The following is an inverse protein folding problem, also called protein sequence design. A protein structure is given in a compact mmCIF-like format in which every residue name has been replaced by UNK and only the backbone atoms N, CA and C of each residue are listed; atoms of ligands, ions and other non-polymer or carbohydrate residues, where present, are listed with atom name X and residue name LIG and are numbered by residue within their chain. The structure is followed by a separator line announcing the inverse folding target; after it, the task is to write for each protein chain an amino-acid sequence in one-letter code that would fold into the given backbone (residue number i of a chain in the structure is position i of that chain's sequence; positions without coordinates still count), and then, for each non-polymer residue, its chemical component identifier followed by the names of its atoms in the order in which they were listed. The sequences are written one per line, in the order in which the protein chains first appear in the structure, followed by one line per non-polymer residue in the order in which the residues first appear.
data_IF_222151069916
#
_entry.id   IF_222151069916
#
_cell.length_a   1.000
_cell.length_b   1.000
_cell.length_c   1.000
_cell.angle_alpha   90.00
_cell.angle_beta   90.00
_cell.angle_gamma   90.00
#
_symmetry.space_group_name_H-M   'P 1'
#
loop_
_entity.id
_entity.type
_entity.pdbx_description
1 polymer ?
#
# COMPACT_ATOMS: atom_id res chain seq x y z
N UNK A 1 4.17 45.65 26.63
CA UNK A 1 4.86 44.73 25.61
C UNK A 1 4.89 43.75 26.67
N UNK A 2 3.84 43.22 26.79
CA UNK A 2 3.53 41.62 27.53
C UNK A 2 2.36 40.58 26.86
N UNK A 3 1.85 40.55 25.95
CA UNK A 3 0.97 39.81 25.19
C UNK A 3 1.47 39.15 24.22
N UNK A 4 2.49 39.03 24.06
CA UNK A 4 3.12 38.24 22.35
C UNK A 4 3.65 37.48 22.63
N UNK A 5 4.02 36.43 23.91
CA UNK A 5 4.97 35.30 24.45
C UNK A 5 4.17 33.95 25.23
N UNK A 6 2.54 34.53 25.51
CA UNK A 6 1.68 33.12 25.93
C UNK A 6 1.08 31.99 24.46
N UNK A 7 1.11 32.87 23.07
CA UNK A 7 0.97 32.43 21.92
C UNK A 7 2.33 31.50 21.67
N UNK A 8 3.67 31.67 22.20
CA UNK A 8 4.51 31.09 21.20
C UNK A 8 4.71 29.80 22.11
N UNK A 9 4.05 29.99 23.83
CA UNK A 9 4.13 29.10 24.54
C UNK A 9 3.66 27.56 24.11
N UNK A 10 2.46 28.30 23.92
CA UNK A 10 1.05 26.95 23.81
C UNK A 10 1.55 25.55 22.36
N UNK A 11 2.25 26.84 21.24
CA UNK A 11 2.65 26.36 20.26
C UNK A 11 3.94 25.48 20.34
N UNK A 12 4.24 25.65 21.61
CA UNK A 12 5.77 24.79 21.63
C UNK A 12 5.60 23.34 22.29
N UNK A 13 4.30 23.56 23.32
CA UNK A 13 4.48 22.99 24.66
C UNK A 13 3.13 21.82 23.43
N UNK A 14 2.40 22.04 22.27
CA UNK A 14 1.68 21.49 21.47
C UNK A 14 2.62 20.41 20.66
N UNK A 15 3.75 20.73 19.88
CA UNK A 15 4.68 20.52 19.17
C UNK A 15 5.71 19.96 19.98
N UNK A 16 5.81 20.03 21.38
CA UNK A 16 6.49 19.10 22.38
C UNK A 16 5.87 17.35 22.32
N UNK A 17 4.41 17.31 22.50
CA UNK A 17 3.63 16.12 22.37
C UNK A 17 3.77 15.14 21.73
N UNK A 18 3.95 15.89 19.99
CA UNK A 18 4.09 15.35 18.66
C UNK A 18 5.00 15.11 18.50
N UNK A 19 6.34 15.39 19.12
CA UNK A 19 7.50 15.07 18.74
C UNK A 19 7.85 14.04 19.72
N UNK A 20 7.72 13.64 20.88
CA UNK A 20 7.76 12.89 21.56
C UNK A 20 7.07 11.35 21.39
N UNK A 21 6.32 11.21 20.09
CA UNK A 21 5.23 10.15 19.89
C UNK A 21 5.31 9.71 18.52
N UNK A 22 6.70 10.32 17.89
CA UNK A 22 6.67 9.65 16.58
C UNK A 22 8.49 9.29 16.61
N UNK A 23 9.14 8.05 16.70
CA UNK A 23 8.60 7.41 14.93
C UNK A 23 8.39 6.06 15.35
N UNK A 24 7.32 6.09 13.96
CA UNK A 24 7.15 4.92 13.35
C UNK A 24 7.54 4.86 12.85
N UNK A 25 9.08 4.61 12.63
CA UNK A 25 10.22 4.01 11.71
C UNK A 25 10.24 3.37 10.47
N UNK A 26 9.07 4.01 9.44
CA UNK A 26 9.23 3.05 8.40
C UNK A 26 10.34 3.54 7.42
N UNK A 27 11.06 2.28 7.09
CA UNK A 27 12.18 2.43 6.05
C UNK A 27 11.70 2.73 4.28
N UNK A 28 11.84 3.96 3.63
CA UNK A 28 11.38 3.48 2.13
C UNK A 28 12.86 2.88 1.92
N UNK A 29 12.06 2.21 0.83
CA UNK A 29 13.57 1.18 0.03
C UNK A 29 13.06 1.01 -1.40
N UNK A 30 14.09 1.01 -2.27
CA UNK A 30 14.15 0.99 -4.00
C UNK A 30 14.83 -0.20 -3.93
N UNK A 31 14.20 -0.90 -4.95
CA UNK A 31 15.11 -2.56 -4.79
C UNK A 31 15.56 -3.80 -3.68
N UNK A 32 14.38 -3.68 -2.95
CA UNK A 32 14.82 -4.59 -1.80
C UNK A 32 14.14 -5.98 -2.38
N UNK A 33 15.09 -7.11 -2.24
CA UNK A 33 14.62 -8.06 -2.52
C UNK A 33 14.99 -8.96 -1.62
N UNK A 34 13.65 -9.63 -0.76
CA UNK A 34 13.75 -10.25 0.59
C UNK A 34 13.87 -11.69 0.14
N UNK A 35 13.67 -11.98 -0.66
CA UNK A 35 14.80 -13.16 -1.51
C UNK A 35 14.82 -13.09 -2.85
N UNK A 36 15.40 -14.00 -3.65
CA UNK A 36 15.64 -13.84 -5.34
C UNK A 36 14.39 -14.04 -6.16
N UNK A 37 13.33 -14.17 -6.03
CA UNK A 37 11.91 -14.10 -6.83
C UNK A 37 11.48 -13.02 -6.80
N UNK A 38 11.12 -11.69 -5.58
CA UNK A 38 10.74 -11.10 -5.24
C UNK A 38 11.67 -9.68 -5.67
N UNK A 39 11.35 -8.39 -6.31
CA UNK A 39 11.82 -7.13 -6.16
C UNK A 39 10.73 -6.44 -5.57
N UNK A 40 11.16 -5.35 -4.51
CA UNK A 40 10.12 -4.67 -3.41
C UNK A 40 10.86 -3.10 -3.84
N UNK A 41 9.78 -2.62 -4.35
CA UNK A 41 9.86 -0.63 -4.03
C UNK A 41 9.07 -0.10 -3.16
N UNK A 42 9.14 0.82 -1.77
CA UNK A 42 8.04 0.90 -1.08
C UNK A 42 8.27 1.19 0.61
N UNK A 43 7.68 1.18 1.50
CA UNK A 43 7.57 1.30 2.61
C UNK A 43 7.56 -0.14 3.68
N UNK A 44 8.98 -0.35 4.02
CA UNK A 44 8.85 -0.87 5.11
C UNK A 44 8.63 -0.64 6.73
N UNK A 45 7.85 -1.43 7.18
CA UNK A 45 7.85 -1.03 8.88
C UNK A 45 7.59 -2.43 9.07
N UNK A 46 8.67 -2.51 10.41
CA UNK A 46 9.04 -3.59 11.34
C UNK A 46 9.52 -4.54 10.00
N UNK A 47 10.23 -4.43 9.19
CA UNK A 47 10.51 -5.67 8.16
C UNK A 47 9.30 -6.35 7.33
N UNK A 48 8.12 -5.75 7.13
CA UNK A 48 7.17 -6.32 6.43
C UNK A 48 6.78 -5.06 5.32
N UNK A 49 6.75 -5.08 4.10
CA UNK A 49 6.11 -4.60 2.90
C UNK A 49 4.62 -3.95 4.08
N UNK A 50 4.44 -2.44 3.98
CA UNK A 50 3.51 -1.32 4.45
C UNK A 50 3.50 0.01 3.29
N UNK A 51 2.37 0.85 3.65
CA UNK A 51 1.75 1.63 2.77
C UNK A 51 1.71 1.44 1.04
N UNK A 52 2.53 2.58 0.43
CA UNK A 52 2.14 2.55 -0.62
C UNK A 52 3.40 1.73 -1.14
N UNK A 53 3.55 0.89 -2.13
CA UNK A 53 4.81 0.31 -2.74
C UNK A 53 4.45 -0.52 -4.31
N UNK A 54 5.40 -1.27 -4.87
CA UNK A 54 5.23 -1.86 -6.11
C UNK A 54 5.74 -2.94 -5.49
N UNK A 55 5.71 -4.21 -5.60
CA UNK A 55 6.12 -5.63 -5.71
C UNK A 55 6.36 -6.40 -7.02
N UNK A 56 7.08 -6.88 -7.41
CA UNK A 56 7.15 -7.08 -9.15
C UNK A 56 7.85 -8.61 -8.51
N UNK A 57 6.71 -9.96 -9.17
CA UNK A 57 7.29 -11.34 -8.80
C UNK A 57 8.35 -11.87 -9.97
N UNK A 58 8.81 -12.78 -9.65
CA UNK A 58 10.22 -13.41 -10.66
C UNK A 58 9.47 -13.73 -12.20
N UNK A 59 8.22 -14.39 -12.18
CA UNK A 59 7.34 -14.40 -13.25
C UNK A 59 6.99 -12.93 -14.12
N UNK A 60 7.35 -11.83 -13.39
CA UNK A 60 6.99 -10.68 -13.95
C UNK A 60 5.81 -10.06 -13.80
N UNK A 61 4.80 -10.75 -13.02
CA UNK A 61 3.83 -9.88 -12.44
C UNK A 61 4.27 -8.61 -11.62
N UNK A 62 3.50 -7.92 -11.78
CA UNK A 62 3.42 -6.91 -10.64
C UNK A 62 2.59 -6.68 -9.62
N UNK A 63 2.32 -6.14 -8.71
CA UNK A 63 1.41 -5.41 -8.07
C UNK A 63 1.92 -3.72 -7.68
N UNK A 64 0.79 -2.81 -7.24
CA UNK A 64 1.27 -1.55 -7.61
C UNK A 64 -0.16 -1.08 -6.87
N UNK A 65 0.38 -0.83 -5.18
CA UNK A 65 -1.12 -0.37 -4.59
C UNK A 65 -0.48 -0.34 -2.68
N UNK A 66 -1.05 -0.40 -1.86
CA UNK A 66 -1.16 -0.42 -0.66
C UNK A 66 -0.84 -1.89 0.11
N UNK A 67 0.10 -1.94 0.98
CA UNK A 67 0.60 -3.11 1.63
C UNK A 67 0.18 -2.70 3.15
N UNK A 68 -0.53 -3.87 4.10
CA UNK A 68 -0.18 -4.12 5.12
C UNK A 68 0.03 -5.49 5.93
N UNK A 69 0.92 -5.13 6.59
CA UNK A 69 1.41 -6.13 7.08
C UNK A 69 2.26 -7.69 6.08
N UNK A 70 2.54 -7.00 5.51
CA UNK A 70 3.72 -7.71 4.53
C UNK A 70 2.17 -7.98 3.10
N UNK A 71 0.72 -7.92 3.06
CA UNK A 71 0.15 -8.45 2.27
C UNK A 71 -0.58 -7.10 1.24
N UNK A 72 -1.00 -7.37 0.45
CA UNK A 72 -1.88 -6.17 -0.50
C UNK A 72 -2.69 -5.92 0.26
N UNK A 73 -2.92 -5.19 0.97
CA UNK A 73 -4.49 -3.98 1.61
C UNK A 73 -5.10 -2.85 1.11
N UNK A 74 -5.88 -2.80 0.81
CA UNK A 74 -6.99 -1.17 0.33
C UNK A 74 -6.55 -1.29 -0.98
N UNK A 75 -6.31 -0.07 -1.61
CA UNK A 75 -6.44 -0.05 -3.21
C UNK A 75 -4.99 -0.46 -3.99
N UNK A 76 -5.19 -0.89 -4.65
CA UNK A 76 -4.10 -1.31 -5.76
C UNK A 76 -4.42 -2.02 -7.21
N UNK A 77 -3.42 -2.20 -7.86
CA UNK A 77 -3.80 -2.86 -9.30
C UNK A 77 -2.63 -3.99 -9.15
N UNK A 78 -3.19 -5.35 -9.82
CA UNK A 78 -2.17 -6.00 -10.01
C UNK A 78 -2.43 -6.46 -11.38
N UNK A 79 -1.15 -6.64 -12.25
CA UNK A 79 -0.74 -6.65 -13.93
C UNK A 79 0.00 -8.21 -13.82
N UNK A 80 -0.71 -8.93 -14.24
CA UNK A 80 -0.11 -10.40 -14.92
C UNK A 80 0.54 -10.50 -16.11
N UNK A 81 1.52 -10.66 -16.40
CA UNK A 81 2.20 -10.75 -17.52
C UNK A 81 1.44 -12.15 -18.58
N UNK A 82 0.30 -13.00 -17.89
CA UNK A 82 -0.78 -13.25 -18.86
C UNK A 82 -1.28 -12.29 -19.46
N UNK A 83 -1.58 -10.72 -19.20
CA UNK A 83 -2.35 -9.90 -20.10
C UNK A 83 -3.50 -9.97 -19.22
N UNK A 84 -3.73 -10.53 -17.93
CA UNK A 84 -4.88 -9.97 -17.35
C UNK A 84 -4.21 -8.97 -16.16
N UNK A 85 -5.33 -8.51 -15.93
CA UNK A 85 -5.39 -7.10 -14.53
C UNK A 85 -6.45 -7.04 -13.79
N UNK A 86 -6.18 -6.73 -12.83
CA UNK A 86 -7.30 -6.32 -11.55
C UNK A 86 -6.91 -4.82 -10.96
N UNK A 87 -7.91 -4.03 -10.67
CA UNK A 87 -7.76 -2.61 -10.40
C UNK A 87 -8.90 -2.38 -9.04
N UNK A 88 -8.79 -2.18 -8.43
CA UNK A 88 -9.50 -1.82 -7.26
C UNK A 88 -8.88 -2.50 -5.74
N UNK A 89 -9.54 -2.61 -4.91
CA UNK A 89 -9.83 -2.65 -3.41
C UNK A 89 -9.59 -4.44 -3.32
N UNK A 90 -8.21 -4.38 -2.07
CA UNK A 90 -7.22 -5.73 -1.74
C UNK A 90 -7.85 -5.80 -0.13
N UNK A 91 -8.01 -7.19 0.04
CA UNK A 91 -7.66 -7.46 1.35
C UNK A 91 -7.03 -8.83 1.56
N UNK A 92 -5.82 -8.84 2.47
CA UNK A 92 -5.34 -9.97 2.92
C UNK A 92 -4.89 -10.61 1.42
N UNK A 93 -4.31 -10.53 0.70
CA UNK A 93 -3.73 -10.56 -0.50
C UNK A 93 -4.42 -10.68 -1.67
N UNK A 94 -5.96 -10.77 -1.71
CA UNK A 94 -6.71 -11.29 -2.82
C UNK A 94 -7.57 -9.88 -3.23
N UNK A 95 -8.55 -9.72 -4.05
CA UNK A 95 -9.60 -8.69 -4.68
C UNK A 95 -10.70 -8.88 -3.67
N UNK A 96 -11.07 -8.00 -2.79
CA UNK A 96 -11.77 -7.55 -2.15
C UNK A 96 -12.85 -6.41 -1.64
N UNK A 97 -13.55 -6.17 -1.79
CA UNK A 97 -14.64 -4.92 -2.21
C UNK A 97 -14.65 -4.48 -3.68
N UNK A 98 -14.50 -2.99 -4.01
CA UNK A 98 -15.32 -2.49 -5.45
C UNK A 98 -13.97 -3.15 -6.23
N UNK A 99 -14.05 -3.37 -7.60
CA UNK A 99 -12.95 -3.43 -8.58
C UNK A 99 -13.37 -3.27 -9.83
N UNK A 100 -11.84 -3.76 -10.87
CA UNK A 100 -12.51 -3.49 -12.22
C UNK A 100 -11.23 -4.96 -12.94
N UNK A 101 -11.80 -5.84 -13.00
CA UNK A 101 -10.82 -7.04 -14.20
C UNK A 101 -11.07 -7.08 -15.76
N UNK A 102 -9.70 -7.19 -16.07
CA UNK A 102 -9.60 -7.37 -17.47
C UNK A 102 -8.80 -8.24 -17.27
N UNK A 103 -9.70 -9.64 -18.58
CA UNK A 103 -9.32 -10.87 -18.75
C UNK A 103 -7.98 -11.05 -19.87
N UNK A 104 -7.83 -11.98 -20.01
CA UNK A 104 -6.94 -11.98 -21.13
C UNK A 104 -7.35 -11.75 -22.96
N UNK A 105 -8.88 -12.01 -22.92
CA UNK A 105 -9.62 -11.83 -23.79
C UNK A 105 -9.93 -10.18 -23.87
N UNK A 106 -9.70 -9.23 -23.29
CA UNK A 106 -9.89 -8.03 -22.88
C UNK A 106 -11.61 -7.73 -22.24
N UNK A 107 -12.00 -9.01 -21.68
CA UNK A 107 -13.60 -8.99 -21.42
C UNK A 107 -13.18 -7.90 -20.14
N UNK A 108 -14.12 -6.98 -19.54
CA UNK A 108 -14.28 -6.24 -18.33
C UNK A 108 -15.32 -6.69 -17.48
N UNK A 109 -14.67 -6.67 -16.17
CA UNK A 109 -15.82 -7.02 -14.80
C UNK A 109 -15.83 -5.83 -14.23
N UNK A 110 -16.69 -5.56 -13.93
CA UNK A 110 -16.60 -4.35 -12.75
C UNK A 110 -17.79 -4.15 -11.82
N UNK A 111 -17.37 -4.07 -11.08
CA UNK A 111 -18.28 -4.64 -9.60
C UNK A 111 -17.67 -5.06 -8.36
N UNK A 112 -18.07 -5.89 -7.56
CA UNK A 112 -17.77 -6.32 -6.49
C UNK A 112 -16.68 -7.51 -6.28
N UNK A 113 -15.85 -8.14 -5.80
CA UNK A 113 -15.18 -8.74 -5.60
C UNK A 113 -14.93 -9.18 -4.04
N UNK A 114 -15.35 -10.42 -3.73
CA UNK A 114 -15.26 -11.36 -2.37
C UNK A 114 -14.55 -12.74 -2.41
N UNK A 115 -13.34 -12.27 -1.47
CA UNK A 115 -12.32 -13.29 -1.46
C UNK A 115 -11.61 -13.81 -3.04
N UNK A 116 -11.63 -12.91 -3.88
CA UNK A 116 -10.99 -12.89 -5.12
C UNK A 116 -11.68 -13.91 -6.73
N UNK A 117 -13.06 -13.66 -5.89
CA UNK A 117 -15.00 -13.98 -6.51
C UNK A 117 -14.75 -12.84 -7.40
N UNK A 118 -15.33 -12.83 -8.59
CA UNK A 118 -16.65 -11.94 -9.05
C UNK A 118 -17.77 -11.78 -8.29
N UNK A 119 -18.56 -11.05 -7.75
CA UNK A 119 -19.54 -10.68 -7.16
C UNK A 119 -20.65 -10.13 -7.89
N UNK A 120 -22.11 -10.48 -8.41
CA UNK A 120 -22.62 -10.26 -9.69
C UNK A 120 -24.28 -9.51 -8.60
#
# INVERSE_FOLDING_TARGET
MRRKLEIASLIVMFMAVVITFWPQSSKKVTNYKPNSSLTYSGLLKKGKFSGNGTLTFKNGDRYQGNFKDGQFDGKGKFTSVAKWSYEGEFSKGKPNGKGKLITVSDKVFSGRFVNGGFEK
#
